data_IF_615749936377
#
_entry.id   IF_615749936377
#
_cell.length_a   1.000
_cell.length_b   1.000
_cell.length_c   1.000
_cell.angle_alpha   90.00
_cell.angle_beta   90.00
_cell.angle_gamma   90.00
#
_symmetry.space_group_name_H-M   'P 1'
#
loop_
_entity.id
_entity.type
_entity.pdbx_description
1 polymer ?
#
# COMPACT_ATOMS: atom_id res chain seq x y z
N UNK A 1 -21.92 1.30 -8.80
CA UNK A 1 -20.05 1.50 -8.50
C UNK A 1 -19.27 2.57 -9.40
N UNK A 2 -19.38 4.00 -8.99
CA UNK A 2 -18.83 5.47 -10.25
C UNK A 2 -17.95 5.03 -10.68
N UNK A 3 -17.06 5.57 -11.66
CA UNK A 3 -16.29 5.25 -12.94
C UNK A 3 -14.88 5.92 -11.77
N UNK A 4 -15.09 6.76 -10.93
CA UNK A 4 -14.21 7.41 -10.28
C UNK A 4 -13.51 6.61 -9.27
N UNK A 5 -14.16 5.71 -8.26
CA UNK A 5 -13.78 4.65 -7.81
C UNK A 5 -13.24 3.28 -8.25
N UNK A 6 -13.74 2.99 -9.55
CA UNK A 6 -13.18 2.56 -10.10
C UNK A 6 -11.70 2.73 -10.52
N UNK A 7 -11.23 3.78 -10.93
CA UNK A 7 -9.91 4.41 -11.62
C UNK A 7 -9.31 4.63 -10.24
N UNK A 8 -9.73 4.79 -9.07
CA UNK A 8 -8.71 5.17 -8.23
C UNK A 8 -8.34 3.49 -7.52
N UNK A 9 -9.25 2.93 -7.37
CA UNK A 9 -8.86 1.22 -7.61
C UNK A 9 -7.51 0.87 -7.88
N UNK A 10 -8.11 1.06 -9.88
CA UNK A 10 -6.74 0.65 -10.62
C UNK A 10 -5.43 1.17 -9.81
N UNK A 11 -5.49 2.33 -9.83
CA UNK A 11 -4.59 3.30 -9.62
C UNK A 11 -3.66 2.73 -8.17
N UNK A 12 -4.38 2.17 -7.34
CA UNK A 12 -4.13 1.59 -5.75
C UNK A 12 -3.01 0.24 -6.05
N UNK A 13 -3.77 -0.51 -6.74
CA UNK A 13 -3.56 -1.84 -7.36
C UNK A 13 -1.98 -1.58 -7.96
N UNK A 14 -2.13 -0.58 -8.91
CA UNK A 14 -0.66 -0.14 -9.16
C UNK A 14 0.62 0.39 -8.32
N UNK A 15 0.07 0.68 -7.56
CA UNK A 15 0.78 1.77 -6.46
C UNK A 15 1.23 0.58 -5.23
N UNK A 16 0.50 -0.62 -5.04
CA UNK A 16 0.56 -1.29 -4.54
C UNK A 16 1.70 -2.68 -5.20
N UNK A 17 2.27 -2.49 -6.39
CA UNK A 17 3.53 -2.87 -6.43
C UNK A 17 4.51 -2.56 -6.07
N UNK A 18 4.76 -1.39 -5.56
CA UNK A 18 6.14 -0.90 -5.19
C UNK A 18 6.14 -0.48 -3.72
N UNK A 19 6.84 -1.72 -3.29
CA UNK A 19 6.46 -1.98 -2.00
C UNK A 19 7.39 -0.39 -0.79
N UNK A 20 8.44 -0.12 -1.66
CA UNK A 20 9.51 0.96 -1.19
C UNK A 20 8.79 2.44 -1.67
N UNK A 21 7.85 2.05 -1.93
CA UNK A 21 7.11 4.16 -2.16
C UNK A 21 5.82 4.05 -1.66
N UNK A 22 5.65 4.24 -0.31
CA UNK A 22 4.37 4.37 -0.05
C UNK A 22 3.42 5.49 -0.22
N UNK A 23 4.16 6.62 -0.24
CA UNK A 23 3.77 7.64 -0.48
C UNK A 23 2.16 8.00 -1.38
N UNK A 24 2.07 7.67 -2.71
CA UNK A 24 1.19 7.43 -4.07
C UNK A 24 0.09 6.76 -3.69
N UNK A 25 0.45 5.51 -2.87
CA UNK A 25 -0.76 5.07 -2.24
C UNK A 25 -1.44 5.58 -1.18
N UNK A 26 -0.65 5.86 -0.46
CA UNK A 26 -1.33 7.09 0.71
C UNK A 26 -2.30 8.30 0.41
N UNK A 27 -2.16 8.72 -0.81
CA UNK A 27 -2.91 9.81 -1.46
C UNK A 27 -4.01 9.27 -2.29
N UNK A 28 -3.93 8.32 -2.81
CA UNK A 28 -5.01 7.40 -3.64
C UNK A 28 -5.86 7.08 -2.47
N UNK A 29 -5.83 6.45 -1.76
CA UNK A 29 -6.34 6.16 -0.17
C UNK A 29 -7.24 6.89 -0.01
N UNK A 30 -6.39 8.19 0.37
CA UNK A 30 -7.48 9.56 0.95
C UNK A 30 -8.55 9.65 -0.17
N UNK A 31 -7.95 9.56 -1.13
CA UNK A 31 -8.89 10.19 -2.29
C UNK A 31 -9.80 9.68 -2.17
N UNK A 32 -9.31 7.95 -2.43
CA UNK A 32 -11.03 7.20 -2.30
C UNK A 32 -12.01 7.10 -1.03
N UNK A 33 -11.14 7.52 0.47
CA UNK A 33 -11.81 7.35 1.72
C UNK A 33 -13.07 8.82 1.38
N UNK A 34 -12.47 9.94 0.87
CA UNK A 34 -13.52 10.92 0.54
C UNK A 34 -14.63 10.65 -0.89
N UNK A 35 -14.39 9.90 -1.44
CA UNK A 35 -15.58 9.34 -2.33
C UNK A 35 -16.30 8.23 -1.94
N UNK A 36 -15.98 7.89 -1.14
CA UNK A 36 -16.56 6.02 -0.39
C UNK A 36 -17.72 6.79 0.01
N UNK A 37 -17.49 8.49 1.17
CA UNK A 37 -18.27 8.52 1.88
C UNK A 37 -19.68 9.61 1.53
N UNK A 38 -19.62 9.11 -0.14
CA UNK A 38 -20.59 9.46 -1.07
C UNK A 38 -21.41 8.00 -1.43
N UNK A 39 -21.21 7.34 -1.50
CA UNK A 39 -21.93 6.02 -2.08
C UNK A 39 -23.06 5.39 -0.90
N UNK A 40 -23.44 4.65 -1.22
CA UNK A 40 -24.78 4.28 -0.70
C UNK A 40 -24.34 3.10 -0.09
N UNK A 41 -24.80 2.62 1.07
CA UNK A 41 -24.30 1.62 1.84
C UNK A 41 -24.44 -0.02 1.38
N UNK A 42 -25.01 -0.10 0.37
CA UNK A 42 -24.87 -1.63 -0.30
C UNK A 42 -24.06 -1.45 -1.06
N UNK A 43 -23.04 -0.40 -2.16
CA UNK A 43 -21.75 -0.42 -2.76
C UNK A 43 -20.72 -0.56 -1.88
N UNK A 44 -21.08 0.14 -0.80
CA UNK A 44 -19.91 -0.19 0.17
C UNK A 44 -19.04 -1.25 0.74
N UNK A 45 -20.71 -2.13 0.74
CA UNK A 45 -20.76 -3.63 1.39
C UNK A 45 -20.16 -4.87 0.09
N UNK A 46 -20.38 -3.97 -1.37
CA UNK A 46 -19.49 -4.78 -2.00
C UNK A 46 -17.88 -4.67 -1.81
N UNK A 47 -17.56 -3.32 -1.88
CA UNK A 47 -15.66 -3.25 -1.52
C UNK A 47 -15.36 -4.17 -0.51
N UNK A 48 -15.74 -4.17 0.42
CA UNK A 48 -15.41 -5.20 1.75
C UNK A 48 -14.13 -6.22 0.81
N UNK A 49 -14.33 -6.98 0.19
CA UNK A 49 -13.17 -7.97 -0.42
C UNK A 49 -12.41 -7.12 -0.97
N UNK A 50 -12.12 -6.36 -1.47
CA UNK A 50 -11.21 -5.57 -2.16
C UNK A 50 -10.24 -4.86 -1.30
N UNK A 51 -10.91 -3.96 -0.27
CA UNK A 51 -10.20 -3.68 0.76
C UNK A 51 -9.46 -4.62 1.98
N UNK A 52 -9.91 -5.56 1.97
CA UNK A 52 -9.09 -6.99 2.65
C UNK A 52 -7.88 -7.57 1.67
N UNK A 53 -8.42 -7.49 0.28
CA UNK A 53 -7.02 -7.88 -0.79
C UNK A 53 -6.28 -6.21 -0.06
N UNK A 54 -6.68 -4.84 -0.57
CA UNK A 54 -5.39 -4.10 -0.25
C UNK A 54 -4.75 -4.45 1.01
N UNK A 55 -5.48 -4.41 2.20
CA UNK A 55 -4.83 -4.54 3.58
C UNK A 55 -3.65 -5.69 3.15
N UNK A 56 -4.18 -6.99 2.25
CA UNK A 56 -2.89 -8.55 2.43
C UNK A 56 -1.65 -7.35 1.97
N UNK A 57 -1.98 -6.99 0.21
CA UNK A 57 -0.70 -6.22 -0.12
C UNK A 57 -0.16 -5.41 0.45
N UNK A 58 -0.94 -4.19 1.47
CA UNK A 58 -0.06 -3.58 2.50
C UNK A 58 0.87 -4.25 3.32
N UNK A 59 0.42 -5.01 3.75
CA UNK A 59 0.92 -5.91 4.99
C UNK A 59 2.15 -6.90 4.58
N UNK A 60 2.08 -7.42 3.04
CA UNK A 60 3.40 -7.94 2.03
C UNK A 60 4.43 -6.67 1.81
N UNK A 61 3.79 -6.06 1.67
CA UNK A 61 4.72 -4.86 0.79
C UNK A 61 5.37 -4.41 2.54
N UNK A 62 4.87 -3.99 3.31
CA UNK A 62 5.79 -3.78 4.65
C UNK A 62 6.97 -4.80 5.19
N UNK A 63 6.46 -6.05 4.96
CA UNK A 63 7.14 -7.49 5.19
C UNK A 63 8.37 -7.65 4.24
N UNK A 64 7.88 -6.93 3.15
CA UNK A 64 9.55 -6.80 1.89
C UNK A 64 10.28 -5.86 2.42
N UNK A 65 9.40 -4.82 2.55
CA UNK A 65 10.47 -3.18 3.16
C UNK A 65 11.26 -3.71 4.23
N UNK A 66 10.70 -4.32 5.10
CA UNK A 66 11.56 -4.51 6.27
C UNK A 66 12.60 -5.50 6.09
N UNK A 67 12.00 -6.53 5.07
CA UNK A 67 13.00 -7.96 5.20
C UNK A 67 14.64 -7.03 4.48
N UNK A 68 14.54 -6.44 3.44
CA UNK A 68 15.64 -5.89 2.94
C UNK A 68 16.17 -4.99 3.52
N UNK A 69 15.96 -3.66 4.26
CA UNK A 69 16.67 -3.19 5.48
C UNK A 69 17.01 -3.89 6.79
N UNK A 70 16.49 -4.81 6.95
CA UNK A 70 17.56 -6.35 7.84
C UNK A 70 18.69 -7.09 7.10
N UNK A 71 18.65 -7.24 5.99
CA UNK A 71 19.57 -7.95 4.77
C UNK A 71 20.54 -6.90 4.58
N UNK A 72 20.13 -5.20 4.60
CA UNK A 72 21.07 -4.64 3.94
C UNK A 72 21.77 -4.11 5.35
N UNK A 73 21.33 -4.21 6.21
CA UNK A 73 21.77 -4.24 7.78
C UNK A 73 23.28 -5.41 7.79
N UNK A 74 22.62 -6.37 8.00
CA UNK A 74 23.72 -7.55 7.72
C UNK A 74 24.32 -7.44 6.61
N UNK A 75 24.56 -7.46 5.75
CA UNK A 75 25.70 -7.14 4.53
C UNK A 75 26.65 -5.89 5.12
N UNK A 76 26.12 -4.62 5.57
CA UNK A 76 27.04 -3.84 5.85
C UNK A 76 27.81 -4.18 7.52
N UNK A 77 27.22 -5.20 8.16
CA UNK A 77 27.66 -5.63 9.52
C UNK A 77 29.03 -6.44 9.19
N UNK A 78 28.73 -7.52 7.81
CA UNK A 78 29.62 -8.76 7.67
C UNK A 78 31.01 -7.51 6.87
N UNK A 79 30.91 -6.40 6.21
CA UNK A 79 31.90 -5.52 5.82
C UNK A 79 32.69 -4.77 6.81
N UNK A 80 31.96 -4.19 7.99
CA UNK A 80 32.44 -3.10 9.06
C UNK A 80 31.95 -2.20 8.20
N UNK A 81 31.08 -2.04 7.85
CA UNK A 81 30.47 -0.56 7.34
C UNK A 81 29.21 -0.11 8.48
N UNK A 82 29.32 1.07 8.97
CA UNK A 82 28.27 1.42 10.24
C UNK A 82 27.57 2.51 9.67
N UNK A 83 26.48 2.17 9.79
CA UNK A 83 24.77 3.05 9.24
C UNK A 83 24.85 4.38 9.70
N UNK A 84 25.45 4.60 11.34
CA UNK A 84 25.32 5.16 11.93
C UNK A 84 26.26 6.53 12.06
N UNK A 85 27.08 6.16 10.79
CA UNK A 85 28.26 7.49 10.24
C UNK A 85 27.28 8.88 9.58
#
# INVERSE_FOLDING_TARGET
MEKEVIELLKEIQEDLKDPFNPYPLEDRMLRLLEVLKTLPGEDLSQMLPIFEEIRKNIEENYRIALGWLEELTRFMEKRGLDLRA
#
